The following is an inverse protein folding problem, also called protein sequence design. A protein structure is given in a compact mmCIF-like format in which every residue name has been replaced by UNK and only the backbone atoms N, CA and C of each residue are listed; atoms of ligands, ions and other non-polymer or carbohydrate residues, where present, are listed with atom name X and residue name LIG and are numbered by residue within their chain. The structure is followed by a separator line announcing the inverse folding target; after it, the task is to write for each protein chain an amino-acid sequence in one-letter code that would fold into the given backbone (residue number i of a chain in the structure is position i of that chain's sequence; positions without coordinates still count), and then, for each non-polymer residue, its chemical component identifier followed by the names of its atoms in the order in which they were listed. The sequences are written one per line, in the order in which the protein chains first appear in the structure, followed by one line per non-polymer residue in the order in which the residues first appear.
data_IF_865720964371
#
_entry.id   IF_865720964371
#
_cell.length_a   1.000
_cell.length_b   1.000
_cell.length_c   1.000
_cell.angle_alpha   90.00
_cell.angle_beta   90.00
_cell.angle_gamma   90.00
#
_symmetry.space_group_name_H-M   'P 1'
#
loop_
_entity.id
_entity.type
_entity.pdbx_description
1 polymer ?
#
# COMPACT_ATOMS: atom_id res chain seq x y z
N UNK A 1 -2.09 -32.54 -7.58
CA UNK A 1 -1.89 -30.91 -6.39
C UNK A 1 -3.42 -30.79 -6.55
N UNK A 2 -3.87 -29.32 -5.57
CA UNK A 2 -5.34 -29.58 -5.30
C UNK A 2 -6.05 -28.89 -6.30
N UNK A 3 -5.28 -28.34 -6.88
CA UNK A 3 -5.87 -27.07 -8.13
C UNK A 3 -5.41 -27.97 -9.53
N UNK A 4 -5.06 -29.16 -9.42
CA UNK A 4 -4.91 -29.66 -11.16
C UNK A 4 -5.66 -29.52 -12.24
N UNK A 5 -6.61 -30.35 -11.87
CA UNK A 5 -7.93 -30.34 -13.18
C UNK A 5 -7.96 -28.64 -13.23
N UNK A 6 -8.05 -28.17 -12.12
CA UNK A 6 -8.45 -26.73 -13.03
C UNK A 6 -7.65 -26.16 -13.41
N UNK A 7 -6.38 -26.53 -13.37
CA UNK A 7 -5.14 -25.38 -14.32
C UNK A 7 -5.16 -26.23 -15.67
N UNK A 8 -5.51 -27.39 -15.90
CA UNK A 8 -6.04 -28.21 -16.73
C UNK A 8 -6.65 -27.64 -17.83
N UNK A 9 -8.28 -27.47 -16.96
CA UNK A 9 -9.31 -26.86 -17.79
C UNK A 9 -9.06 -25.44 -18.13
N UNK A 10 -8.09 -24.88 -17.61
CA UNK A 10 -8.36 -23.26 -17.76
C UNK A 10 -6.84 -23.42 -19.09
N UNK A 11 -5.91 -24.05 -18.69
CA UNK A 11 -4.69 -24.68 -20.39
C UNK A 11 -6.06 -24.73 -21.60
N UNK A 12 -6.23 -25.77 -21.34
CA UNK A 12 -7.62 -26.56 -22.51
C UNK A 12 -8.31 -24.93 -23.20
N UNK A 13 -8.96 -24.58 -22.41
CA UNK A 13 -9.82 -23.57 -22.70
C UNK A 13 -9.35 -22.14 -23.19
N UNK A 14 -8.07 -21.82 -22.56
CA UNK A 14 -7.63 -20.93 -23.38
C UNK A 14 -7.21 -20.85 -24.47
N UNK A 15 -6.96 -22.16 -25.17
CA UNK A 15 -6.57 -22.49 -26.54
C UNK A 15 -5.13 -23.35 -26.15
N UNK A 16 -5.12 -24.19 -25.11
CA UNK A 16 -3.85 -24.78 -25.07
C UNK A 16 -2.13 -24.18 -24.58
N UNK A 17 -1.33 -24.82 -24.25
CA UNK A 17 -0.14 -24.13 -23.51
C UNK A 17 0.50 -23.39 -24.67
N UNK A 18 0.16 -23.76 -26.22
CA UNK A 18 0.83 -22.69 -27.39
C UNK A 18 0.24 -21.86 -27.47
N UNK A 19 -1.06 -21.26 -26.99
CA UNK A 19 -1.54 -20.20 -27.56
C UNK A 19 -0.94 -19.62 -26.51
N UNK A 20 -0.66 -19.60 -24.61
CA UNK A 20 -0.32 -19.07 -23.96
C UNK A 20 1.24 -18.65 -23.99
N UNK A 21 1.40 -17.73 -24.42
CA UNK A 21 2.78 -16.60 -25.15
C UNK A 21 3.45 -16.18 -23.00
N UNK A 22 2.74 -15.72 -22.26
CA UNK A 22 3.38 -15.84 -21.08
C UNK A 22 1.72 -15.68 -20.11
N UNK A 23 2.13 -16.10 -18.76
CA UNK A 23 1.44 -16.63 -17.61
C UNK A 23 1.74 -15.37 -16.69
N UNK A 24 0.94 -14.41 -15.88
CA UNK A 24 1.28 -13.71 -14.87
C UNK A 24 -0.12 -14.23 -13.96
N UNK A 25 -0.09 -13.68 -12.39
CA UNK A 25 -0.87 -13.43 -11.63
C UNK A 25 -0.97 -12.46 -10.67
N UNK A 26 -2.46 -11.45 -10.33
CA UNK A 26 -2.23 -10.64 -9.71
C UNK A 26 -3.15 -11.44 -8.22
N UNK A 27 -3.22 -10.54 -6.96
CA UNK A 27 -4.18 -11.10 -6.15
C UNK A 27 -5.29 -12.11 -6.19
N UNK A 28 -6.34 -11.32 -7.31
CA UNK A 28 -7.48 -12.35 -7.37
C UNK A 28 -7.44 -13.17 -9.04
N UNK A 29 -6.26 -12.96 -9.71
CA UNK A 29 -6.90 -13.05 -10.97
C UNK A 29 -5.39 -13.67 -11.99
N UNK A 30 -5.57 -14.66 -12.58
CA UNK A 30 -4.53 -15.09 -13.73
C UNK A 30 -4.71 -14.13 -15.29
N UNK A 31 -3.80 -13.51 -15.42
CA UNK A 31 -2.99 -12.36 -16.50
C UNK A 31 -2.56 -13.71 -17.49
N UNK A 32 -3.55 -13.84 -18.61
CA UNK A 32 -2.61 -14.17 -20.21
C UNK A 32 -2.56 -13.42 -20.87
N UNK A 33 -1.20 -13.69 -21.69
CA UNK A 33 -1.25 -13.07 -23.43
C UNK A 33 -1.57 -14.05 -23.66
N UNK A 34 -1.95 -14.13 -24.41
CA UNK A 34 -2.37 -15.18 -25.52
C UNK A 34 -1.86 -14.68 -26.64
N UNK A 35 -1.48 -15.68 -27.54
CA UNK A 35 -1.20 -15.79 -29.31
C UNK A 35 -2.38 -15.03 -29.72
N UNK A 36 -3.38 -15.88 -29.87
CA UNK A 36 -4.61 -15.45 -30.42
C UNK A 36 -6.01 -15.83 -29.63
N UNK A 37 -6.52 -14.99 -28.95
CA UNK A 37 -7.71 -14.57 -28.34
C UNK A 37 -8.88 -15.46 -28.88
N UNK A 38 -8.65 -15.92 -30.43
CA UNK A 38 -9.94 -16.29 -30.19
C UNK A 38 -10.38 -17.93 -29.94
N UNK A 39 -9.21 -18.37 -29.97
CA UNK A 39 -8.94 -19.67 -29.25
C UNK A 39 -9.84 -20.11 -28.43
N UNK A 40 -9.70 -18.79 -27.27
CA UNK A 40 -9.93 -19.13 -25.70
C UNK A 40 -11.61 -19.46 -25.87
N UNK A 41 -12.00 -20.39 -25.14
CA UNK A 41 -13.53 -20.88 -25.05
C UNK A 41 -14.13 -20.04 -23.49
N UNK A 42 -14.16 -18.37 -23.81
CA UNK A 42 -14.60 -17.53 -22.58
C UNK A 42 -16.12 -18.25 -22.06
N UNK A 43 -17.10 -18.76 -22.79
CA UNK A 43 -18.03 -19.09 -21.72
C UNK A 43 -18.14 -20.02 -21.37
N UNK A 44 -17.22 -21.18 -21.61
CA UNK A 44 -17.44 -22.37 -21.04
C UNK A 44 -16.48 -22.05 -19.72
N UNK A 45 -14.99 -20.95 -19.95
CA UNK A 45 -14.14 -20.48 -18.50
C UNK A 45 -15.40 -19.87 -17.32
N UNK A 46 -16.41 -18.65 -18.20
CA UNK A 46 -17.06 -18.21 -16.97
C UNK A 46 -18.11 -19.31 -16.22
N UNK A 47 -18.59 -20.24 -16.77
CA UNK A 47 -19.37 -21.28 -16.51
C UNK A 47 -18.75 -22.42 -15.26
N UNK A 48 -17.42 -22.36 -15.14
CA UNK A 48 -16.20 -23.30 -14.70
C UNK A 48 -16.09 -22.78 -13.33
N UNK A 49 -16.63 -24.17 -12.49
CA UNK A 49 -16.61 -23.72 -11.00
C UNK A 49 -14.88 -23.73 -10.66
N UNK A 50 -14.94 -22.71 -9.61
CA UNK A 50 -13.68 -21.84 -9.26
C UNK A 50 -13.02 -20.87 -9.93
N UNK A 51 -13.87 -20.65 -11.36
CA UNK A 51 -13.50 -19.40 -11.93
C UNK A 51 -14.63 -18.39 -11.71
N UNK A 52 -14.37 -17.10 -11.51
CA UNK A 52 -15.63 -16.39 -10.80
C UNK A 52 -16.06 -15.32 -12.25
N UNK A 53 -15.11 -15.67 -13.29
CA UNK A 53 -15.46 -14.46 -13.98
C UNK A 53 -14.19 -14.17 -15.05
N UNK A 54 -14.79 -14.00 -16.36
CA UNK A 54 -13.08 -13.56 -17.58
C UNK A 54 -13.44 -12.21 -17.85
N UNK A 55 -12.13 -11.52 -17.87
CA UNK A 55 -12.46 -10.41 -18.75
C UNK A 55 -11.43 -10.38 -19.46
N UNK A 56 -11.73 -9.65 -20.47
CA UNK A 56 -10.30 -9.05 -21.34
C UNK A 56 -10.15 -7.68 -21.48
N UNK A 57 -8.99 -7.37 -21.13
CA UNK A 57 -8.70 -5.50 -21.43
C UNK A 57 -7.22 -5.56 -21.82
N UNK A 58 -6.20 -4.19 -22.51
CA UNK A 58 -5.75 -4.16 -22.30
C UNK A 58 -4.80 -5.33 -22.95
N UNK A 59 -5.26 -6.13 -24.43
CA UNK A 59 -4.60 -7.04 -24.85
C UNK A 59 -4.44 -8.53 -23.86
N UNK A 60 -4.92 -8.31 -22.17
CA UNK A 60 -4.62 -9.35 -21.49
C UNK A 60 -6.02 -10.26 -21.33
N UNK A 61 -6.12 -11.64 -21.05
CA UNK A 61 -6.75 -12.81 -20.90
C UNK A 61 -7.17 -12.50 -19.98
N UNK A 62 -7.91 -12.23 -18.96
CA UNK A 62 -7.95 -12.60 -17.27
C UNK A 62 -9.18 -13.56 -17.10
N UNK A 63 -8.19 -14.36 -15.96
CA UNK A 63 -9.66 -15.44 -15.47
C UNK A 63 -9.39 -14.76 -14.16
N UNK A 64 -10.91 -14.73 -13.32
CA UNK A 64 -10.99 -14.46 -12.12
C UNK A 64 -11.05 -15.78 -11.65
N UNK A 65 -9.64 -15.75 -10.49
CA UNK A 65 -10.30 -17.20 -9.68
C UNK A 65 -9.92 -16.33 -8.01
N UNK A 66 -9.91 -15.36 -7.69
CA UNK A 66 -10.26 -15.10 -6.16
C UNK A 66 -9.14 -15.41 -5.52
N UNK A 67 -8.85 -15.25 -3.67
CA UNK A 67 -8.10 -15.72 -2.65
C UNK A 67 -7.13 -16.73 -3.24
N UNK A 68 -7.63 -17.49 -4.05
CA UNK A 68 -6.73 -18.58 -4.64
C UNK A 68 -5.45 -18.88 -5.83
N UNK A 69 -6.09 -17.62 -6.23
CA UNK A 69 -4.70 -17.36 -7.26
C UNK A 69 -3.69 -17.78 -7.60
N UNK A 70 -2.94 -17.71 -6.70
CA UNK A 70 -1.29 -17.91 -5.79
C UNK A 70 -1.09 -19.83 -6.52
N UNK A 71 -1.92 -20.14 -6.03
CA UNK A 71 -2.05 -21.77 -6.02
C UNK A 71 -2.61 -22.37 -7.54
N UNK A 72 -3.54 -21.54 -8.03
CA UNK A 72 -4.13 -21.97 -9.18
C UNK A 72 -2.98 -21.28 -10.03
N UNK A 73 -2.31 -20.63 -9.91
CA UNK A 73 -0.97 -20.30 -11.07
C UNK A 73 0.24 -20.99 -10.67
N UNK A 74 0.47 -21.35 -9.63
CA UNK A 74 1.50 -22.75 -9.81
C UNK A 74 1.16 -24.18 -10.31
N UNK A 75 -0.13 -24.35 -10.37
CA UNK A 75 -0.62 -25.28 -10.53
C UNK A 75 -0.43 -24.93 -12.29
N UNK A 76 -1.07 -23.96 -13.04
CA UNK A 76 -1.36 -23.87 -14.38
C UNK A 76 0.61 -24.16 -14.98
N UNK A 77 1.21 -23.28 -14.09
CA UNK A 77 2.35 -23.36 -14.80
C UNK A 77 3.43 -24.85 -14.53
N UNK A 78 2.76 -25.49 -13.47
CA UNK A 78 3.30 -26.94 -13.48
C UNK A 78 2.73 -27.79 -14.18
N UNK A 79 1.75 -27.98 -14.87
CA UNK A 79 0.69 -28.42 -15.94
C UNK A 79 1.38 -27.67 -17.15
N UNK A 80 0.99 -26.77 -17.60
CA UNK A 80 1.77 -26.22 -18.82
C UNK A 80 3.01 -26.09 -19.30
N UNK A 81 4.16 -26.20 -17.86
CA UNK A 81 5.16 -25.89 -18.22
C UNK A 81 6.01 -24.50 -18.66
N UNK A 82 4.94 -24.03 -18.70
CA UNK A 82 4.95 -22.26 -18.33
C UNK A 82 6.42 -22.15 -17.57
N UNK A 83 6.71 -21.05 -18.13
CA UNK A 83 7.77 -20.33 -17.20
C UNK A 83 7.13 -18.88 -16.91
N UNK A 84 6.66 -18.96 -15.75
CA UNK A 84 5.52 -17.90 -15.58
C UNK A 84 6.28 -16.39 -15.09
N UNK A 85 5.82 -15.52 -15.29
CA UNK A 85 6.52 -13.78 -14.97
C UNK A 85 6.47 -13.61 -13.48
N UNK A 86 5.63 -14.48 -12.62
CA UNK A 86 5.24 -14.36 -10.95
C UNK A 86 4.46 -13.34 -11.08
N UNK A 87 4.51 -13.06 -9.81
CA UNK A 87 3.52 -12.03 -9.43
C UNK A 87 3.86 -11.29 -9.81
N UNK A 88 2.68 -10.14 -11.08
CA UNK A 88 3.09 -8.82 -11.62
C UNK A 88 1.89 -8.27 -10.85
N UNK A 89 2.68 -6.77 -10.22
CA UNK A 89 1.44 -5.75 -9.91
C UNK A 89 0.70 -5.45 -10.84
N UNK A 90 -0.95 -4.77 -11.05
CA UNK A 90 -2.02 -5.26 -12.12
C UNK A 90 -0.95 -3.30 -12.38
N UNK A 91 -0.75 -3.58 -13.71
CA UNK A 91 -0.36 -2.77 -14.77
C UNK A 91 -1.50 -3.18 -15.63
N UNK A 92 -3.03 -1.89 -14.75
CA UNK A 92 -4.03 -1.32 -15.70
C UNK A 92 -3.26 -0.50 -16.96
N UNK A 93 -2.93 -0.82 -18.09
CA UNK A 93 -3.25 -0.50 -19.31
C UNK A 93 -4.92 -0.44 -19.43
N UNK A 94 -5.59 0.45 -18.57
CA UNK A 94 -6.99 0.85 -18.97
C UNK A 94 -6.92 2.14 -19.53
N UNK A 95 -7.95 2.35 -20.30
CA UNK A 95 -7.99 3.57 -20.55
C UNK A 95 -7.69 4.92 -19.73
N UNK A 96 -6.89 5.75 -20.29
CA UNK A 96 -7.04 7.30 -18.74
C UNK A 96 -7.80 7.57 -18.99
N UNK A 97 -8.84 7.00 -17.52
CA UNK A 97 -9.93 7.86 -17.61
C UNK A 97 -9.50 9.24 -16.45
N UNK A 98 -10.44 9.90 -16.11
CA UNK A 98 -10.35 10.61 -15.50
C UNK A 98 -9.46 11.07 -14.27
N UNK A 99 -9.04 12.32 -13.84
CA UNK A 99 -7.70 12.30 -13.01
C UNK A 99 -8.24 11.54 -11.52
N UNK A 100 -9.40 11.64 -11.11
CA UNK A 100 -10.14 11.10 -9.92
C UNK A 100 -9.70 9.60 -10.57
N UNK A 101 -10.06 9.06 -11.74
CA UNK A 101 -10.38 7.74 -11.40
C UNK A 101 -8.73 6.82 -11.81
N UNK A 102 -7.77 7.76 -11.67
CA UNK A 102 -6.22 7.84 -11.49
C UNK A 102 -6.28 7.78 -10.21
N UNK A 103 -6.26 9.16 -9.93
CA UNK A 103 -6.37 9.03 -8.14
C UNK A 103 -6.52 7.60 -7.11
N UNK A 104 -7.72 7.44 -7.75
CA UNK A 104 -8.96 5.82 -6.99
C UNK A 104 -7.74 4.64 -7.23
N UNK A 105 -7.08 4.76 -8.03
CA UNK A 105 -6.68 3.04 -9.10
C UNK A 105 -5.17 3.30 -8.21
N UNK A 106 -4.44 4.22 -8.15
CA UNK A 106 -3.76 5.05 -7.58
C UNK A 106 -3.45 4.45 -5.63
N UNK A 107 -4.59 5.04 -5.38
CA UNK A 107 -5.04 4.35 -3.84
C UNK A 107 -5.05 2.93 -3.80
N UNK A 108 -5.89 2.45 -4.76
CA UNK A 108 -5.90 1.17 -4.91
C UNK A 108 -4.81 0.05 -4.53
N UNK A 109 -4.14 0.50 -5.83
CA UNK A 109 -2.14 -0.07 -5.74
C UNK A 109 -1.78 -0.06 -4.77
N UNK A 110 -1.74 0.88 -4.02
CA UNK A 110 -0.72 1.21 -2.82
C UNK A 110 -1.85 0.26 -1.46
N UNK A 111 -3.11 0.58 -1.35
CA UNK A 111 -3.82 -0.26 -0.53
C UNK A 111 -3.56 -1.99 -0.54
N UNK A 112 -3.67 -2.45 -1.94
CA UNK A 112 -3.45 -3.88 -2.01
C UNK A 112 -3.63 -5.04 -1.49
N UNK A 113 -2.07 -4.53 -1.28
CA UNK A 113 -0.94 -5.82 -0.22
C UNK A 113 -1.01 -5.48 0.80
N UNK A 114 -1.85 -4.43 1.64
CA UNK A 114 -1.78 -4.12 2.88
C UNK A 114 -3.00 -4.83 3.24
N UNK A 115 -4.06 -5.30 2.01
CA UNK A 115 -5.97 -5.08 2.59
C UNK A 115 -5.77 -6.73 3.92
N UNK A 116 -5.12 -7.43 3.07
CA UNK A 116 -4.72 -9.13 4.27
C UNK A 116 -4.38 -8.98 5.72
N UNK A 117 -3.32 -8.08 6.03
CA UNK A 117 -2.91 -7.73 7.13
C UNK A 117 -3.68 -6.93 8.16
N UNK A 118 -4.45 -5.50 7.17
CA UNK A 118 -5.42 -5.12 7.86
C UNK A 118 -6.39 -5.47 8.02
N UNK A 119 -7.45 -6.62 7.15
CA UNK A 119 -7.97 -7.21 7.77
C UNK A 119 -8.01 -8.43 8.73
N UNK A 120 -6.68 -9.28 8.70
CA UNK A 120 -6.25 -9.83 10.05
C UNK A 120 -6.51 -9.29 11.45
N UNK A 121 -5.42 -7.97 11.85
CA UNK A 121 -5.52 -7.09 12.67
C UNK A 121 -6.77 -6.23 13.16
N UNK A 122 -7.50 -5.93 12.38
CA UNK A 122 -8.96 -5.36 12.80
C UNK A 122 -9.77 -6.54 13.74
N UNK A 123 -9.87 -8.32 12.63
CA UNK A 123 -10.11 -9.01 13.64
C UNK A 123 -9.70 -9.32 14.52
N UNK A 124 -8.18 -9.17 14.62
CA UNK A 124 -7.67 -9.31 16.51
C UNK A 124 -8.51 -7.97 17.20
N UNK A 125 -8.40 -6.90 16.96
CA UNK A 125 -9.29 -5.92 17.54
C UNK A 125 -10.66 -6.66 17.99
N UNK A 126 -10.99 -6.88 17.56
CA UNK A 126 -12.75 -7.70 17.51
C UNK A 126 -12.64 -8.23 18.65
N UNK A 127 -12.15 -9.78 18.46
CA UNK A 127 -11.23 -10.04 19.70
C UNK A 127 -11.05 -10.23 20.79
N UNK A 128 -10.19 -9.06 20.77
CA UNK A 128 -9.97 -7.79 22.05
C UNK A 128 -10.83 -7.33 22.59
N UNK A 129 -12.09 -6.77 22.27
CA UNK A 129 -13.04 -6.22 22.47
C UNK A 129 -14.19 -7.44 22.47
N UNK A 130 -14.27 -8.49 22.17
CA UNK A 130 -14.86 -9.29 22.70
C UNK A 130 -14.66 -9.89 24.61
N UNK A 131 -13.36 -10.19 24.75
CA UNK A 131 -13.00 -10.66 25.41
C UNK A 131 -12.74 -9.71 26.51
N UNK A 132 -13.08 -8.27 26.59
CA UNK A 132 -13.22 -7.42 27.65
C UNK A 132 -14.85 -7.29 27.52
N UNK A 133 -16.02 -7.56 27.11
CA UNK A 133 -17.01 -7.92 27.19
C UNK A 133 -17.57 -9.01 27.98
N UNK A 134 -16.18 -10.37 27.82
CA UNK A 134 -16.60 -11.63 28.30
C UNK A 134 -16.39 -11.30 29.98
N UNK A 135 -15.89 -9.81 30.49
CA UNK A 135 -15.14 -9.64 32.16
C UNK A 135 -13.50 -9.81 32.12
N UNK A 136 -13.03 -10.11 30.28
CA UNK A 136 -11.23 -9.53 30.97
C UNK A 136 -10.88 -8.13 31.07
N UNK A 137 -10.05 -8.24 32.09
CA UNK A 137 -9.59 -6.91 32.19
C UNK A 137 -8.79 -6.34 31.35
N UNK A 138 -8.39 -5.06 31.04
CA UNK A 138 -7.53 -4.34 29.86
C UNK A 138 -6.04 -4.71 30.46
N UNK A 139 -5.81 -4.61 31.86
CA UNK A 139 -5.02 -5.34 32.58
C UNK A 139 -4.61 -6.39 32.58
N UNK A 140 -5.21 -7.56 31.64
CA UNK A 140 -4.54 -8.75 31.85
C UNK A 140 -3.69 -8.71 30.81
N UNK A 141 -2.43 -9.39 31.01
CA UNK A 141 -1.42 -9.73 30.01
C UNK A 141 -1.70 -10.47 28.65
N UNK A 142 -2.80 -11.30 28.50
CA UNK A 142 -3.41 -12.02 27.14
C UNK A 142 -4.06 -10.82 26.42
N UNK A 143 -4.70 -10.04 27.45
CA UNK A 143 -5.29 -8.80 26.66
C UNK A 143 -4.55 -7.68 25.92
N UNK A 144 -3.54 -7.18 26.95
CA UNK A 144 -2.71 -6.46 26.15
C UNK A 144 -1.76 -6.61 25.13
N UNK A 145 -1.37 -8.14 25.03
CA UNK A 145 -0.66 -8.75 23.81
C UNK A 145 -1.50 -9.20 22.63
N UNK A 146 -3.02 -9.45 22.52
CA UNK A 146 -3.65 -9.41 21.90
C UNK A 146 -3.90 -7.97 21.17
N UNK A 147 -4.41 -6.79 21.50
CA UNK A 147 -4.58 -5.55 22.06
C UNK A 147 -3.08 -5.39 20.68
N UNK A 148 -1.91 -5.15 21.15
CA UNK A 148 -0.65 -4.71 20.99
C UNK A 148 -0.77 -5.59 19.71
N UNK A 149 -1.18 -6.51 19.27
CA UNK A 149 -1.38 -6.90 17.72
C UNK A 149 -1.92 -6.82 17.19
N UNK A 150 -3.52 -6.39 17.30
CA UNK A 150 -4.47 -5.94 16.81
C UNK A 150 -4.09 -4.55 16.30
N UNK A 151 -3.26 -3.48 17.22
CA UNK A 151 -3.00 -2.27 17.10
C UNK A 151 -2.08 -1.74 16.62
N UNK A 152 -1.41 -2.36 16.83
CA UNK A 152 0.09 -2.49 16.38
C UNK A 152 0.34 -2.05 14.38
N UNK A 153 -0.48 -2.61 13.91
CA UNK A 153 -0.57 -2.06 12.34
C UNK A 153 -1.35 -1.00 12.01
N UNK A 154 -2.11 -0.73 12.87
CA UNK A 154 -2.91 0.28 12.20
C UNK A 154 -1.80 1.72 12.70
N UNK A 155 -1.51 1.79 13.87
CA UNK A 155 -0.80 2.70 14.57
C UNK A 155 0.57 2.68 13.90
N UNK A 156 1.41 1.99 13.37
CA UNK A 156 2.28 1.99 12.27
C UNK A 156 1.97 2.12 10.71
N UNK A 157 0.33 2.03 10.67
CA UNK A 157 0.10 2.29 8.68
C UNK A 157 0.56 2.91 8.22
N UNK A 158 1.42 4.23 8.35
CA UNK A 158 1.86 4.70 7.58
C UNK A 158 3.63 4.75 7.00
N UNK A 159 4.01 3.59 7.87
CA UNK A 159 5.52 2.95 7.51
C UNK A 159 5.00 1.63 6.74
N UNK A 160 3.58 0.73 6.54
CA UNK A 160 3.73 -0.14 5.37
C UNK A 160 3.05 0.80 4.02
N UNK A 161 2.09 1.91 4.67
CA UNK A 161 2.08 2.75 3.32
C UNK A 161 3.07 3.25 2.46
N UNK A 162 4.45 3.72 3.18
CA UNK A 162 5.55 4.44 2.74
C UNK A 162 6.09 3.31 1.65
N UNK A 163 6.20 1.81 2.32
CA UNK A 163 6.40 1.06 1.98
C UNK A 163 5.80 0.72 0.30
N UNK A 164 4.34 0.59 0.76
CA UNK A 164 3.80 0.03 -0.87
C UNK A 164 4.00 1.44 -1.92
N UNK A 165 3.92 2.52 -1.19
CA UNK A 165 3.95 4.15 -1.78
C UNK A 165 4.94 4.28 -3.06
N UNK A 166 5.99 3.94 -2.03
CA UNK A 166 7.57 3.95 -2.96
C UNK A 166 7.76 3.43 -4.23
N UNK A 167 7.58 1.62 -3.80
CA UNK A 167 7.21 1.27 -5.35
C UNK A 167 6.34 1.90 -6.70
N UNK A 168 5.26 2.41 -6.29
CA UNK A 168 4.02 2.93 -7.13
C UNK A 168 5.22 4.14 -7.05
N UNK A 169 5.76 5.53 -6.63
CA UNK A 169 6.29 6.19 -7.52
C UNK A 169 7.68 5.94 -7.79
N UNK A 170 8.54 4.87 -7.16
CA UNK A 170 9.69 4.34 -8.30
C UNK A 170 10.46 5.10 -7.04
N UNK A 171 10.57 5.31 -5.70
CA UNK A 171 11.46 5.87 -4.64
C UNK A 171 12.10 4.57 -3.98
N UNK A 172 13.60 4.65 -2.98
CA UNK A 172 14.07 4.00 -2.64
C UNK A 172 12.85 3.35 -1.06
N UNK A 173 12.58 2.44 -1.22
CA UNK A 173 11.49 1.58 -0.05
C UNK A 173 12.21 1.97 1.21
N UNK A 174 13.07 1.77 1.94
CA UNK A 174 13.62 2.13 3.08
C UNK A 174 13.52 3.60 3.33
N UNK A 175 14.33 4.26 2.47
CA UNK A 175 14.28 5.70 2.71
C UNK A 175 12.49 6.27 3.07
N UNK A 176 11.69 5.87 1.74
CA UNK A 176 10.33 5.94 2.57
C UNK A 176 9.53 5.78 3.25
N UNK A 177 10.14 4.49 4.22
CA UNK A 177 9.93 4.04 5.36
C UNK A 177 10.80 4.91 6.57
N UNK A 178 12.22 5.61 6.20
CA UNK A 178 12.26 6.34 7.26
C UNK A 178 12.01 7.42 7.45
N UNK A 179 11.16 8.02 6.31
CA UNK A 179 10.10 9.58 6.33
C UNK A 179 9.15 9.10 7.49
N UNK A 180 8.43 8.10 7.23
CA UNK A 180 7.30 7.58 7.83
C UNK A 180 7.77 7.15 9.66
N UNK A 181 8.71 6.31 9.48
CA UNK A 181 9.22 6.56 10.87
C UNK A 181 9.66 7.31 11.69
N UNK A 182 10.08 8.82 11.11
CA UNK A 182 10.19 10.15 11.49
C UNK A 182 8.65 10.80 12.01
N UNK A 183 7.76 10.31 10.73
CA UNK A 183 6.40 11.10 10.81
C UNK A 183 5.66 10.85 12.48
N UNK A 184 5.92 9.19 12.63
CA UNK A 184 5.50 8.27 13.78
C UNK A 184 5.98 8.77 15.04
N UNK A 185 7.38 9.27 14.59
CA UNK A 185 8.27 9.15 15.81
C UNK A 185 7.11 9.48 17.22
N UNK A 186 7.43 9.34 18.66
CA UNK A 186 6.80 9.67 19.76
C UNK A 186 6.95 11.01 20.17
N UNK A 187 8.33 11.46 19.71
CA UNK A 187 8.62 13.29 20.33
C UNK A 187 7.53 14.01 18.98
N UNK A 188 7.14 13.68 18.34
CA UNK A 188 6.70 14.38 17.28
C UNK A 188 5.03 14.75 18.13
N UNK A 189 4.52 14.31 18.95
CA UNK A 189 2.92 13.95 19.61
C UNK A 189 3.46 15.85 20.41
N UNK A 190 2.51 16.37 20.58
CA UNK A 190 1.73 17.45 21.42
C UNK A 190 2.64 16.61 23.18
N UNK A 191 3.78 17.53 23.57
CA UNK A 191 4.14 16.94 24.64
C UNK A 191 3.03 17.32 25.86
N UNK A 192 2.81 16.35 27.11
CA UNK A 192 1.34 16.16 28.13
C UNK A 192 1.99 16.87 28.70
N UNK A 193 1.00 18.17 29.30
CA UNK A 193 1.44 19.26 30.62
C UNK A 193 2.54 19.92 30.77
N UNK A 194 2.83 20.50 29.09
CA UNK A 194 3.73 21.39 28.97
C UNK A 194 2.78 22.28 28.10
N UNK A 195 3.34 23.82 28.74
CA UNK A 195 2.42 24.87 27.95
C UNK A 195 3.27 25.52 26.94
N UNK A 196 2.18 25.75 25.44
CA UNK A 196 2.98 26.27 23.98
C UNK A 196 3.25 27.85 24.29
N UNK A 197 4.40 27.68 23.51
CA UNK A 197 5.18 28.65 23.15
C UNK A 197 4.05 30.00 22.74
N UNK A 198 3.63 29.59 21.92
CA UNK A 198 1.85 30.22 20.86
C UNK A 198 0.69 29.66 20.81
N UNK A 199 0.12 29.76 20.25
CA UNK A 199 -0.91 29.17 19.07
C UNK A 199 -1.15 30.01 18.21
N UNK A 200 -1.11 29.06 16.97
CA UNK A 200 -1.62 29.41 15.78
C UNK A 200 -3.39 29.44 15.44
N UNK A 201 -3.48 30.38 14.88
CA UNK A 201 -5.13 30.17 14.63
C UNK A 201 -6.08 30.31 15.48
N UNK A 202 -5.41 30.57 16.98
CA UNK A 202 -6.51 30.72 18.00
C UNK A 202 -8.23 30.63 17.79
N UNK A 203 -9.16 30.03 18.22
CA UNK A 203 -10.31 29.74 18.03
C UNK A 203 -10.94 29.90 17.03
N UNK A 204 -10.06 28.97 15.89
CA UNK A 204 -10.24 28.66 14.90
C UNK A 204 -10.45 27.04 14.62
N UNK A 205 -10.79 26.28 13.40
CA UNK A 205 -11.16 25.00 13.63
C UNK A 205 -9.36 24.39 13.04
N UNK A 206 -8.36 25.37 12.79
CA UNK A 206 -6.94 24.85 12.48
C UNK A 206 -6.59 25.46 13.93
N UNK A 207 -6.96 25.68 14.74
CA UNK A 207 -5.91 25.99 15.87
C UNK A 207 -5.15 25.28 16.15
N UNK A 208 -3.38 25.44 16.35
CA UNK A 208 -2.61 24.74 17.17
C UNK A 208 -1.44 25.23 17.38
N UNK A 209 -1.27 24.40 18.82
CA UNK A 209 -0.41 24.84 19.48
C UNK A 209 1.02 24.57 19.16
N UNK A 210 1.47 25.19 19.56
CA UNK A 210 2.98 25.36 19.13
C UNK A 210 4.37 25.19 20.21
N UNK A 211 4.70 24.05 20.29
CA UNK A 211 6.11 24.20 21.24
C UNK A 211 7.20 23.80 21.00
N UNK A 212 7.52 23.69 19.54
CA UNK A 212 8.95 24.08 19.17
C UNK A 212 8.87 24.58 17.94
N UNK A 213 10.19 25.29 17.55
CA UNK A 213 10.19 25.60 16.14
C UNK A 213 11.55 25.42 15.35
N UNK A 214 11.35 25.34 14.07
CA UNK A 214 12.51 24.78 12.86
C UNK A 214 12.66 25.54 12.44
N UNK A 215 14.29 26.19 12.55
CA UNK A 215 14.63 27.20 12.28
C UNK A 215 14.23 28.41 12.05
N UNK A 216 13.27 28.59 13.18
CA UNK A 216 12.71 29.71 13.17
C UNK A 216 10.77 29.78 12.51
N UNK A 217 11.32 28.31 11.71
CA UNK A 217 9.55 28.59 11.67
C UNK A 217 8.57 27.25 12.80
N UNK A 218 7.47 27.30 12.92
CA UNK A 218 6.45 26.94 14.14
C UNK A 218 6.33 25.34 13.46
N UNK A 219 6.41 24.86 14.63
CA UNK A 219 6.30 22.78 14.24
C UNK A 219 5.10 22.90 14.52
N UNK A 220 4.35 22.17 13.75
CA UNK A 220 2.92 22.06 14.30
C UNK A 220 2.66 20.76 14.50
N UNK A 221 3.30 20.27 16.08
CA UNK A 221 3.11 18.77 16.52
C UNK A 221 1.47 18.18 16.11
N UNK A 222 1.56 16.87 15.37
CA UNK A 222 0.55 16.14 15.26
C UNK A 222 1.47 14.91 15.19
N UNK A 223 -0.11 13.72 15.95
CA UNK A 223 -0.03 12.13 15.81
C UNK A 223 -0.12 11.75 14.08
N UNK A 224 0.65 11.21 13.52
CA UNK A 224 0.29 10.79 11.92
C UNK A 224 -0.17 9.55 12.12
N UNK A 225 0.33 8.71 13.62
CA UNK A 225 -0.22 7.21 13.60
C UNK A 225 -1.93 6.88 13.02
N UNK A 226 -1.69 5.81 12.43
CA UNK A 226 -3.18 5.82 11.74
C UNK A 226 -3.51 6.95 10.37
N UNK A 227 -2.74 7.65 9.99
CA UNK A 227 -2.87 8.77 8.85
C UNK A 227 -2.58 7.71 7.64
N UNK A 228 -2.89 8.28 6.13
CA UNK A 228 -2.92 8.25 5.35
C UNK A 228 -2.88 9.10 4.30
N UNK A 229 -3.00 10.20 4.13
CA UNK A 229 -2.56 10.85 3.41
C UNK A 229 -0.93 11.63 3.01
N UNK A 230 -0.98 12.23 4.77
CA UNK A 230 0.36 12.91 4.83
C UNK A 230 1.09 11.92 4.20
N UNK A 231 1.12 10.50 4.50
CA UNK A 231 2.46 9.44 4.35
C UNK A 231 2.42 9.31 2.75
N UNK A 232 1.65 9.39 2.21
CA UNK A 232 1.46 9.30 0.02
C UNK A 232 2.03 10.40 -0.18
N UNK A 233 1.62 11.87 0.44
CA UNK A 233 1.86 13.11 0.09
C UNK A 233 4.03 13.16 0.08
N UNK A 234 3.84 12.95 1.16
CA UNK A 234 5.70 12.59 2.21
C UNK A 234 6.35 12.17 0.97
N UNK A 235 5.94 10.72 0.26
CA UNK A 235 6.77 9.71 -0.36
C UNK A 235 6.62 10.13 -1.94
N UNK A 236 5.30 11.07 -2.25
CA UNK A 236 5.92 11.53 -3.83
C UNK A 236 6.55 12.33 -3.68
N UNK A 237 6.27 13.23 -2.99
CA UNK A 237 7.74 14.32 -2.56
C UNK A 237 8.60 14.29 -2.64
N UNK A 238 8.99 12.91 -1.21
CA UNK A 238 10.10 12.57 -1.47
C UNK A 238 10.89 11.76 -2.86
N UNK A 239 10.06 10.85 -3.56
CA UNK A 239 10.61 10.14 -5.18
C UNK A 239 10.93 11.64 -5.52
N UNK A 240 10.19 12.37 -6.06
CA UNK A 240 10.76 14.05 -6.66
C UNK A 240 12.36 14.63 -6.34
N UNK A 241 12.07 14.76 -5.02
CA UNK A 241 13.40 14.97 -4.51
C UNK A 241 14.68 14.09 -4.91
N UNK A 242 14.47 12.53 -4.38
CA UNK A 242 15.07 11.76 -4.47
C UNK A 242 15.89 11.53 -6.24
N UNK A 243 14.92 11.40 -6.29
CA UNK A 243 14.97 11.90 -8.44
C UNK A 243 16.34 12.74 -8.94
N UNK A 244 16.22 13.68 -8.34
CA UNK A 244 16.60 15.09 -8.51
C UNK A 244 18.30 15.07 -8.08
N UNK A 245 18.14 14.39 -6.94
CA UNK A 245 19.43 14.17 -6.14
C UNK A 245 20.47 12.93 -6.78
N UNK A 246 19.55 11.88 -6.95
CA UNK A 246 20.27 11.00 -7.77
C UNK A 246 21.27 11.70 -9.12
N UNK A 247 20.48 12.59 -9.75
CA UNK A 247 21.36 13.10 -10.98
C UNK A 247 22.41 14.27 -10.43
N UNK A 248 22.53 14.58 -9.42
CA UNK A 248 23.28 15.69 -9.05
C UNK A 248 24.37 15.11 -8.10
N UNK A 249 24.40 14.07 -7.34
CA UNK A 249 25.55 13.79 -6.49
C UNK A 249 26.09 12.57 -7.19
N UNK A 250 27.47 12.92 -7.11
CA UNK A 250 28.28 11.74 -7.83
C UNK A 250 28.05 10.43 -6.89
N UNK A 251 28.50 9.28 -8.42
CA UNK A 251 28.27 7.68 -8.14
C UNK A 251 29.18 7.06 -6.64
N UNK A 252 30.23 7.57 -6.41
CA UNK A 252 31.00 7.46 -5.24
C UNK A 252 30.62 7.44 -4.25
N UNK A 253 29.69 8.52 -3.50
CA UNK A 253 28.88 8.87 -2.30
C UNK A 253 27.57 8.33 -2.44
N UNK A 254 27.20 8.15 -3.69
CA UNK A 254 25.30 8.23 -3.90
C UNK A 254 24.84 7.41 -3.38
N UNK A 255 25.42 5.90 -2.77
CA UNK A 255 24.40 5.29 -1.66
C UNK A 255 24.38 6.16 -0.39
N UNK A 256 24.95 6.42 0.53
CA UNK A 256 24.31 7.00 1.75
C UNK A 256 24.10 8.53 1.41
N UNK A 257 24.60 9.74 0.41
CA UNK A 257 24.34 10.81 -0.07
C UNK A 257 23.02 11.53 -0.01
N UNK A 258 22.29 10.00 -1.01
CA UNK A 258 20.90 10.22 -1.14
C UNK A 258 19.85 10.11 -0.73
N UNK A 259 20.33 8.90 -0.11
CA UNK A 259 18.74 8.60 1.10
C UNK A 259 19.01 9.80 2.47
N UNK A 260 19.83 10.28 2.69
CA UNK A 260 20.73 11.10 3.69
C UNK A 260 19.72 12.60 3.53
N UNK A 261 20.54 13.21 2.42
CA UNK A 261 20.34 14.45 1.33
C UNK A 261 18.39 14.26 1.49
N UNK A 262 18.15 13.51 1.14
CA UNK A 262 16.61 13.30 0.62
C UNK A 262 15.95 13.54 2.21
N UNK A 263 16.22 12.46 3.39
CA UNK A 263 15.75 12.73 4.56
C UNK A 263 16.06 13.74 5.09
N UNK A 264 16.74 14.70 5.06
CA UNK A 264 17.09 16.26 5.59
C UNK A 264 16.21 17.11 4.82
N UNK A 265 15.58 16.85 3.52
CA UNK A 265 15.05 17.59 3.09
C UNK A 265 13.43 17.38 3.17
N UNK A 266 13.20 16.15 3.51
CA UNK A 266 11.84 15.74 2.99
C UNK A 266 11.27 15.96 4.12
N UNK A 267 11.90 15.33 5.63
CA UNK A 267 11.23 15.05 6.93
C UNK A 267 10.61 16.35 7.23
N UNK A 268 11.76 17.47 7.40
CA UNK A 268 11.27 19.02 7.47
C UNK A 268 10.27 19.67 6.96
N UNK A 269 9.88 19.18 5.58
CA UNK A 269 9.03 19.84 4.70
C UNK A 269 7.85 19.03 5.04
N UNK A 270 7.75 17.87 4.77
CA UNK A 270 7.00 17.03 5.37
C UNK A 270 5.88 17.05 6.78
N UNK A 271 6.83 17.66 7.94
CA UNK A 271 6.43 18.04 9.04
C UNK A 271 5.98 19.28 9.41
N UNK A 272 6.12 20.50 8.89
CA UNK A 272 6.11 21.87 8.43
C UNK A 272 4.72 22.27 7.90
N UNK A 273 5.25 21.15 6.77
CA UNK A 273 4.05 21.36 5.50
C UNK A 273 3.05 20.54 5.16
N UNK A 274 3.45 19.24 4.74
CA UNK A 274 2.79 18.09 4.22
C UNK A 274 1.79 17.68 5.72
N UNK A 275 2.16 17.37 6.24
CA UNK A 275 1.27 16.78 7.30
C UNK A 275 0.24 17.91 8.04
N UNK A 276 0.51 19.04 8.27
CA UNK A 276 -0.49 19.82 8.57
C UNK A 276 -1.68 20.58 7.46
N UNK A 277 -1.19 20.64 6.66
CA UNK A 277 -2.15 21.00 5.27
C UNK A 277 -2.84 19.25 4.94
N UNK A 278 -2.70 18.95 4.64
CA UNK A 278 -3.06 17.30 4.63
C UNK A 278 -4.02 17.00 5.36
N UNK A 279 -3.63 16.93 6.64
CA UNK A 279 -4.52 17.09 8.39
C UNK A 279 -5.87 18.37 8.12
N UNK A 280 -5.38 19.31 7.97
CA UNK A 280 -6.36 19.95 7.84
C UNK A 280 -7.54 20.10 6.71
N UNK A 281 -6.99 19.76 5.65
CA UNK A 281 -7.62 19.07 4.21
C UNK A 281 -8.46 17.90 4.92
N UNK A 282 -7.99 17.06 5.54
CA UNK A 282 -9.26 15.99 5.37
C UNK A 282 -10.20 16.53 7.01
N UNK A 283 -9.94 17.60 7.72
CA UNK A 283 -10.91 18.05 8.84
C UNK A 283 -12.21 18.94 7.70
N UNK A 284 -11.53 18.89 6.62
CA UNK A 284 -12.81 19.91 6.11
C UNK A 284 -13.60 19.02 5.43
N UNK A 285 -13.52 17.77 5.04
CA UNK A 285 -14.43 16.92 4.22
C UNK A 285 -15.08 15.96 5.21
#
# INVERSE_FOLDING_TARGET
MKYEELAKDILTHVGGKENVRSLAHCITRLRFKLVDESKADTEYLKKREGIVTVIQSGGQYQVVIGNHVPDVYAAVNAVGGLNGGGEVEAEDEGPKGTIFNQFIDMISKIFQPILGPLAATGMLKGVAALLVAAGMSTTDGAYVLIQAAGDGFFNFLPIFLAFTASKHFKMNSFTAMAIATAMVYPGMVNPAGVDPLYTLFAGSIFESPIYMTFLGLPVIMMSYASSVVPILLAVFLGSKVENVLKKVIPDVVKLFMVPFTTLLIVVPLTILFVGPISTWAATLL
#
